data_IF_351546979466
#
_entry.id   IF_351546979466
#
_cell.length_a   1.000
_cell.length_b   1.000
_cell.length_c   1.000
_cell.angle_alpha   90.00
_cell.angle_beta   90.00
_cell.angle_gamma   90.00
#
_symmetry.space_group_name_H-M   'P 1'
#
loop_
_entity.id
_entity.type
_entity.pdbx_description
1 polymer ?
#
# COMPACT_ATOMS: atom_id res chain seq x y z
N UNK A 1 29.16 8.44 -26.45
CA UNK A 1 28.65 7.77 -25.18
C UNK A 1 28.85 6.17 -25.33
N UNK A 2 29.48 5.50 -24.17
CA UNK A 2 29.50 4.35 -24.33
C UNK A 2 28.27 3.43 -24.17
N UNK A 3 28.17 2.19 -24.73
CA UNK A 3 26.99 1.30 -24.04
C UNK A 3 26.70 1.10 -22.87
N UNK A 4 28.13 1.39 -21.94
CA UNK A 4 27.48 1.02 -20.13
C UNK A 4 26.94 2.48 -19.24
N UNK A 5 26.87 3.78 -20.69
CA UNK A 5 26.52 4.87 -19.59
C UNK A 5 24.94 4.88 -19.85
N UNK A 6 24.67 3.88 -21.04
CA UNK A 6 22.91 4.73 -21.47
C UNK A 6 22.53 3.42 -20.54
N UNK A 7 22.69 2.22 -20.29
CA UNK A 7 22.94 1.18 -19.55
C UNK A 7 22.91 1.48 -17.92
N UNK A 8 24.02 2.58 -17.41
CA UNK A 8 23.40 2.88 -16.13
C UNK A 8 22.62 3.90 -16.10
N UNK A 9 22.74 4.62 -16.84
CA UNK A 9 21.11 5.66 -16.48
C UNK A 9 19.88 5.03 -17.04
N UNK A 10 19.67 3.92 -17.46
CA UNK A 10 18.42 3.22 -18.09
C UNK A 10 18.24 2.55 -16.65
N UNK A 11 19.25 1.91 -15.77
CA UNK A 11 19.17 1.58 -14.56
C UNK A 11 18.68 2.27 -13.46
N UNK A 12 19.23 3.60 -13.47
CA UNK A 12 18.95 4.76 -12.38
C UNK A 12 17.48 4.75 -13.01
N UNK A 13 17.28 4.87 -13.78
CA UNK A 13 15.78 5.41 -14.01
C UNK A 13 14.58 4.46 -13.36
N UNK A 14 14.82 3.19 -14.01
CA UNK A 14 14.75 1.66 -13.64
C UNK A 14 14.39 1.82 -12.05
N UNK A 15 15.19 2.06 -11.44
CA UNK A 15 15.20 1.99 -10.05
C UNK A 15 14.71 3.15 -9.03
N UNK A 16 14.44 4.42 -9.76
CA UNK A 16 14.19 5.48 -9.54
C UNK A 16 12.72 4.91 -9.87
N UNK A 17 11.90 4.39 -10.62
CA UNK A 17 10.96 4.39 -11.26
C UNK A 17 10.02 3.34 -10.08
N UNK A 18 10.99 2.09 -9.69
CA UNK A 18 10.70 1.51 -8.77
C UNK A 18 10.74 1.78 -7.04
N UNK A 19 11.84 3.04 -7.00
CA UNK A 19 11.96 3.58 -5.79
C UNK A 19 10.90 4.24 -5.71
N UNK A 20 10.40 4.89 -6.32
CA UNK A 20 9.22 6.08 -6.39
C UNK A 20 7.55 5.41 -5.77
N UNK A 21 8.07 4.02 -5.85
CA UNK A 21 6.12 3.31 -5.64
C UNK A 21 6.18 2.99 -4.30
N UNK A 22 7.28 3.02 -2.96
CA UNK A 22 7.36 2.90 -1.99
C UNK A 22 6.81 3.80 -1.65
N UNK A 23 5.31 4.02 -0.94
CA UNK A 23 4.90 4.98 -0.68
C UNK A 23 3.73 5.25 0.72
N UNK A 24 3.67 5.21 1.26
CA UNK A 24 2.79 5.12 2.50
C UNK A 24 1.99 6.37 2.29
N UNK A 25 0.73 6.44 1.89
CA UNK A 25 -1.11 7.35 1.78
C UNK A 25 -1.34 7.24 2.72
N UNK A 26 -0.72 8.29 4.32
CA UNK A 26 -1.55 9.02 5.24
C UNK A 26 -0.71 9.50 6.12
N UNK A 27 -0.96 11.38 5.91
CA UNK A 27 0.09 11.51 7.05
C UNK A 27 -0.58 11.67 8.78
N UNK A 28 -0.21 10.95 9.18
CA UNK A 28 -0.58 11.19 11.07
C UNK A 28 0.44 10.21 12.19
N UNK A 29 1.47 9.24 11.15
CA UNK A 29 2.40 8.12 11.53
C UNK A 29 3.79 8.58 11.88
N UNK A 30 4.38 8.25 13.10
CA UNK A 30 6.11 8.93 13.15
C UNK A 30 6.82 8.15 12.50
N UNK A 31 7.84 8.52 11.89
CA UNK A 31 9.43 7.91 11.41
C UNK A 31 9.26 6.31 11.36
N UNK A 32 9.17 6.00 12.96
CA UNK A 32 9.22 4.62 13.12
C UNK A 32 8.48 3.56 12.79
N UNK A 33 7.15 3.95 12.98
CA UNK A 33 6.03 3.31 12.63
C UNK A 33 6.37 3.15 10.84
N UNK A 34 6.31 4.16 10.75
CA UNK A 34 5.88 4.18 8.83
C UNK A 34 7.54 3.48 8.13
N UNK A 35 8.64 3.66 9.08
CA UNK A 35 9.82 2.51 8.33
C UNK A 35 9.18 1.02 8.76
N UNK A 36 9.24 0.75 9.76
CA UNK A 36 8.36 -0.89 10.22
C UNK A 36 6.99 -0.98 9.26
N UNK A 37 6.79 -0.25 8.76
CA UNK A 37 5.06 -0.47 8.09
C UNK A 37 5.78 -0.48 6.60
N UNK A 38 6.61 -0.10 5.67
CA UNK A 38 7.19 0.31 4.76
C UNK A 38 8.28 -1.07 4.48
N UNK A 39 9.32 -1.63 5.39
CA UNK A 39 9.66 -2.71 5.45
C UNK A 39 9.10 -4.09 5.13
N UNK A 40 7.65 -4.07 6.15
CA UNK A 40 7.27 -5.61 6.04
C UNK A 40 6.44 -5.55 4.62
N UNK A 41 5.55 -3.97 3.73
CA UNK A 41 4.85 -4.20 2.63
C UNK A 41 5.81 -4.10 1.48
N UNK A 42 7.23 -3.99 1.91
CA UNK A 42 7.74 -4.36 0.49
C UNK A 42 7.91 -5.85 -0.10
N UNK A 43 7.88 -6.35 0.50
CA UNK A 43 7.18 -7.61 0.22
C UNK A 43 5.89 -8.30 -0.59
N UNK A 44 5.03 -7.54 -0.20
CA UNK A 44 3.64 -7.44 -0.03
C UNK A 44 2.70 -6.47 -1.43
N UNK A 45 2.89 -5.48 -1.29
CA UNK A 45 3.71 -4.24 -2.49
C UNK A 45 3.73 -2.95 -2.42
N UNK A 46 3.47 -2.07 -3.34
CA UNK A 46 4.28 -1.24 -3.24
C UNK A 46 3.67 -0.03 -2.71
N UNK A 47 2.18 0.59 -2.97
CA UNK A 47 1.84 1.44 -2.79
C UNK A 47 0.92 0.67 -1.04
N UNK A 48 1.13 1.94 -0.15
CA UNK A 48 0.36 1.35 1.19
C UNK A 48 -0.64 2.22 1.56
N UNK A 49 -2.04 1.87 1.52
CA UNK A 49 -2.97 3.02 3.04
C UNK A 49 -2.84 2.58 3.99
N UNK A 50 -2.41 3.03 4.94
CA UNK A 50 -2.56 3.25 6.41
C UNK A 50 -3.46 4.17 6.84
N UNK A 51 -4.04 3.29 8.09
CA UNK A 51 -4.84 3.71 8.63
C UNK A 51 -4.67 3.89 10.30
N UNK A 52 -5.13 4.42 11.15
CA UNK A 52 -4.56 3.90 12.77
C UNK A 52 -5.51 3.05 13.26
N UNK A 53 -6.56 3.44 12.62
CA UNK A 53 -8.13 2.73 12.89
C UNK A 53 -8.77 2.42 11.29
N UNK A 54 -9.84 1.70 11.23
CA UNK A 54 -10.43 0.99 10.39
C UNK A 54 -11.92 0.06 10.59
N UNK A 55 -13.02 0.26 9.97
CA UNK A 55 -13.47 -0.67 10.58
C UNK A 55 -13.72 -2.02 9.59
N UNK A 56 -13.20 -1.79 8.60
CA UNK A 56 -12.98 -2.83 7.47
C UNK A 56 -11.70 -2.69 6.31
N UNK A 57 -10.93 -2.99 6.35
CA UNK A 57 -10.29 -2.56 5.22
C UNK A 57 -10.71 -3.28 4.23
N UNK A 58 -11.45 -4.46 3.60
CA UNK A 58 -12.25 -5.05 2.67
C UNK A 58 -13.12 -3.84 1.76
N UNK A 59 -13.40 -2.96 3.09
CA UNK A 59 -14.57 -2.20 1.93
C UNK A 59 -13.78 -1.29 1.34
N UNK A 60 -12.88 -0.84 2.09
CA UNK A 60 -12.23 0.39 1.61
C UNK A 60 -11.67 0.22 0.29
N UNK A 61 -10.66 -1.06 0.34
CA UNK A 61 -10.35 -1.19 -0.84
C UNK A 61 -11.18 -1.51 -2.08
N UNK A 62 -12.40 -2.40 -1.85
CA UNK A 62 -13.28 -1.92 -2.82
C UNK A 62 -13.80 -1.17 -3.19
N UNK A 63 -14.15 0.02 -2.27
CA UNK A 63 -14.71 1.34 -2.76
C UNK A 63 -13.13 2.16 -3.83
N UNK A 64 -12.11 1.92 -3.92
CA UNK A 64 -11.03 2.23 -4.06
C UNK A 64 -10.82 2.14 -5.84
N UNK A 65 -11.14 0.86 -5.58
CA UNK A 65 -11.30 -0.38 -6.93
C UNK A 65 -12.68 0.36 -7.55
N UNK A 66 -13.98 0.30 -7.19
CA UNK A 66 -15.02 1.11 -7.98
C UNK A 66 -14.86 2.13 -8.50
N UNK A 67 -13.96 3.09 -7.44
CA UNK A 67 -13.64 4.84 -7.67
C UNK A 67 -12.74 4.62 -9.11
N UNK A 68 -11.59 4.08 -9.02
CA UNK A 68 -10.65 3.67 -10.35
C UNK A 68 -11.67 3.59 -11.38
N UNK A 69 -12.53 2.28 -11.47
CA UNK A 69 -13.45 1.92 -12.36
C UNK A 69 -14.22 3.07 -13.09
N UNK A 70 -14.58 3.58 -12.13
CA UNK A 70 -15.77 4.71 -12.19
C UNK A 70 -15.09 5.48 -13.11
N UNK A 71 -14.14 6.01 -12.86
CA UNK A 71 -13.03 7.58 -13.54
C UNK A 71 -12.60 6.85 -14.79
N UNK A 72 -12.96 5.50 -15.23
CA UNK A 72 -12.44 4.89 -16.06
C UNK A 72 -10.94 4.72 -16.32
N UNK A 73 -10.36 4.48 -14.83
CA UNK A 73 -9.12 4.23 -14.59
C UNK A 73 -8.86 2.96 -14.01
N UNK A 74 -7.10 2.30 -14.24
CA UNK A 74 -7.21 1.32 -13.36
C UNK A 74 -6.51 1.63 -11.99
N UNK A 75 -7.01 0.27 -10.72
CA UNK A 75 -6.60 0.40 -9.42
C UNK A 75 -5.32 0.03 -9.81
N UNK A 76 -4.06 0.84 -9.62
CA UNK A 76 -2.60 0.29 -9.49
C UNK A 76 -2.53 -1.07 -8.84
N UNK A 77 -2.01 -1.85 -9.63
CA UNK A 77 -1.55 -3.44 -9.38
C UNK A 77 -0.50 -3.14 -7.40
N UNK A 78 -0.27 -4.02 -6.87
CA UNK A 78 0.82 -4.15 -5.85
C UNK A 78 -0.35 -2.67 -5.12
N UNK A 79 -1.59 -2.49 -4.52
CA UNK A 79 -1.65 -1.76 -3.43
C UNK A 79 -1.77 -2.30 -2.13
N UNK A 80 -1.70 -2.18 -1.18
CA UNK A 80 -1.82 -2.69 0.36
C UNK A 80 -2.63 -1.43 1.40
N UNK A 81 -3.88 -1.81 1.89
CA UNK A 81 -4.71 -1.59 2.63
C UNK A 81 -4.15 -2.18 4.32
N UNK A 82 -3.67 -1.17 5.12
CA UNK A 82 -3.39 -1.51 6.50
C UNK A 82 -3.78 -0.64 7.37
N UNK A 83 -4.53 -1.48 8.53
CA UNK A 83 -4.87 -0.55 10.00
C UNK A 83 -4.23 -1.46 10.95
N UNK A 84 -4.00 0.08 11.62
CA UNK A 84 -3.26 -0.37 13.43
C UNK A 84 -4.11 -1.20 14.02
N UNK A 85 -5.51 -1.27 13.86
CA UNK A 85 -6.75 -1.56 14.20
C UNK A 85 -7.75 -1.85 13.66
N UNK A 86 -8.58 -2.68 13.98
CA UNK A 86 -9.93 -2.75 13.10
C UNK A 86 -11.53 -3.02 14.20
N UNK A 87 -12.58 -2.54 13.90
CA UNK A 87 -13.15 -2.64 14.97
C UNK A 87 -14.62 -3.36 14.39
N UNK A 88 -14.79 -3.65 13.11
CA UNK A 88 -16.15 -4.47 12.60
C UNK A 88 -15.19 -5.85 11.89
N UNK A 89 -13.70 -5.95 12.25
CA UNK A 89 -13.07 -7.43 11.17
C UNK A 89 -13.95 -8.37 11.74
N UNK A 90 -13.91 -8.97 9.87
CA UNK A 90 -14.31 -10.19 9.94
C UNK A 90 -14.12 -11.22 9.46
N UNK A 91 -14.15 -12.30 9.73
CA UNK A 91 -13.39 -13.73 8.99
C UNK A 91 -14.49 -13.84 7.41
N UNK A 92 -14.18 -15.20 6.63
CA UNK A 92 -14.79 -15.87 6.18
C UNK A 92 -16.45 -16.47 6.93
N UNK A 93 -17.54 -16.08 5.58
CA UNK A 93 -19.01 -16.89 6.57
C UNK A 93 -19.55 -16.03 7.00
N UNK A 94 -19.31 -14.29 7.29
CA UNK A 94 -19.83 -13.36 8.60
C UNK A 94 -19.02 -13.96 9.81
N UNK A 95 -18.03 -14.76 9.81
CA UNK A 95 -17.94 -14.39 11.07
C UNK A 95 -16.62 -13.49 12.09
N UNK A 96 -16.82 -13.44 13.27
CA UNK A 96 -15.91 -11.79 13.65
C UNK A 96 -14.46 -12.67 13.65
N UNK A 97 -13.92 -11.36 13.94
CA UNK A 97 -12.46 -11.66 13.69
C UNK A 97 -11.66 -10.39 14.64
N UNK A 98 -10.86 -11.15 15.65
CA UNK A 98 -10.47 -10.40 16.36
C UNK A 98 -9.31 -9.29 15.83
N UNK A 99 -9.28 -7.99 15.91
CA UNK A 99 -7.84 -7.09 15.02
C UNK A 99 -7.64 -5.83 16.32
N UNK A 100 -7.34 -6.10 17.59
CA UNK A 100 -6.98 -5.20 18.52
C UNK A 100 -6.06 -4.28 18.02
N UNK A 101 -5.74 -3.11 18.67
CA UNK A 101 -4.36 -2.52 18.28
C UNK A 101 -2.88 -3.45 18.40
N UNK A 102 -2.16 -3.68 17.27
CA UNK A 102 -0.84 -4.49 17.37
C UNK A 102 -0.43 -4.82 16.01
#
# INVERSE_FOLDING_TARGET
MSRSTLQAEELKRLITHYQIRDSVINTGIDAETREKILRRARDVGHKVYYYKKADRLMSIARQSIFRAESNGTDLPSGCVWWAGSLDQARGRIGRSWWAPKG
#
